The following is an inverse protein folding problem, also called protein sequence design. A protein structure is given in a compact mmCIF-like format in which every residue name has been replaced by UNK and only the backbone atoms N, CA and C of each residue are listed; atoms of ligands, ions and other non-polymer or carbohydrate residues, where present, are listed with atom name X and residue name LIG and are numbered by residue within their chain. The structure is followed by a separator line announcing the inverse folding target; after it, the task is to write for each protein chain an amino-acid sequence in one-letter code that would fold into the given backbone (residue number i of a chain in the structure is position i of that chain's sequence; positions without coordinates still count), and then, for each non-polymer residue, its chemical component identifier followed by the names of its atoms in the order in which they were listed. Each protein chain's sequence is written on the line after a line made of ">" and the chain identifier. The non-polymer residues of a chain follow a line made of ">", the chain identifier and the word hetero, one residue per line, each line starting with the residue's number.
data_IF_115689275362
#
_entry.id   IF_115689275362
#
_cell.length_a   1.000
_cell.length_b   1.000
_cell.length_c   1.000
_cell.angle_alpha   90.00
_cell.angle_beta   90.00
_cell.angle_gamma   90.00
#
_symmetry.space_group_name_H-M   'P 1'
#
loop_
_entity.id
_entity.type
_entity.pdbx_description
1 polymer ?
#
# COMPACT_ATOMS: atom_id res chain seq x y z
N UNK A 1 -5.30 -16.87 -8.46
CA UNK A 1 -3.83 -16.58 -9.30
C UNK A 1 -3.77 -15.77 -10.43
N UNK A 2 -4.42 -15.14 -11.00
CA UNK A 2 -4.08 -14.34 -12.26
C UNK A 2 -4.46 -12.97 -11.62
N UNK A 3 -5.41 -12.71 -10.59
CA UNK A 3 -5.69 -11.32 -9.55
C UNK A 3 -4.44 -11.14 -9.07
N UNK A 4 -3.54 -12.04 -8.24
CA UNK A 4 -2.21 -11.87 -7.98
C UNK A 4 -1.05 -11.39 -8.57
N UNK A 5 -1.19 -12.17 -9.37
CA UNK A 5 -0.25 -11.68 -11.08
C UNK A 5 -0.59 -10.04 -10.94
N UNK A 6 -1.77 -9.64 -11.29
CA UNK A 6 -2.06 -8.42 -11.57
C UNK A 6 -1.68 -7.64 -10.66
N UNK A 7 -1.73 -8.14 -9.55
CA UNK A 7 -1.64 -6.69 -8.31
C UNK A 7 -0.23 -7.03 -8.02
N UNK A 8 0.41 -8.04 -7.88
CA UNK A 8 1.79 -7.74 -7.83
C UNK A 8 2.70 -6.84 -8.91
N UNK A 9 2.10 -6.62 -10.17
CA UNK A 9 2.64 -6.42 -11.15
C UNK A 9 2.17 -4.85 -10.83
N UNK A 10 1.15 -4.85 -10.35
CA UNK A 10 0.86 -3.36 -10.28
C UNK A 10 1.62 -2.66 -8.89
N UNK A 11 1.05 -3.16 -8.01
CA UNK A 11 2.63 -2.90 -6.75
C UNK A 11 4.00 -2.56 -7.21
N UNK A 12 4.29 -3.60 -7.72
CA UNK A 12 5.91 -3.07 -8.29
C UNK A 12 5.53 -2.24 -9.13
N UNK A 13 4.85 -1.85 -10.26
CA UNK A 13 4.81 -0.58 -10.88
C UNK A 13 4.53 0.75 -10.85
N UNK A 14 3.62 0.61 -9.54
CA UNK A 14 3.32 1.74 -8.73
C UNK A 14 4.60 2.43 -7.43
N UNK A 15 5.19 1.26 -7.42
CA UNK A 15 6.50 1.50 -6.51
C UNK A 15 7.55 2.14 -7.30
N UNK A 16 7.75 1.42 -8.67
CA UNK A 16 8.63 1.78 -9.85
C UNK A 16 8.74 3.53 -9.54
N UNK A 17 7.55 3.58 -10.29
CA UNK A 17 6.85 4.83 -11.00
C UNK A 17 7.30 6.21 -9.53
N UNK A 18 7.17 5.78 -8.36
CA UNK A 18 7.20 6.40 -7.15
C UNK A 18 8.93 6.38 -7.02
N UNK A 19 9.60 5.37 -6.95
CA UNK A 19 10.88 5.56 -6.88
C UNK A 19 11.82 6.46 -7.78
N UNK A 20 11.63 5.95 -8.88
CA UNK A 20 12.53 6.28 -10.06
C UNK A 20 11.90 7.87 -10.77
N UNK A 21 11.04 8.04 -10.79
CA UNK A 21 9.89 9.44 -11.11
C UNK A 21 9.53 10.16 -10.31
N UNK A 22 8.77 9.93 -9.13
CA UNK A 22 7.92 10.79 -8.88
C UNK A 22 8.52 11.24 -7.72
N UNK A 23 9.68 10.46 -6.26
CA UNK A 23 10.44 10.72 -5.36
C UNK A 23 11.66 11.96 -6.06
N UNK A 24 11.86 12.07 -7.53
CA UNK A 24 12.94 13.00 -7.76
C UNK A 24 12.22 14.26 -8.49
N UNK A 25 10.88 14.44 -8.37
CA UNK A 25 10.34 16.03 -8.69
C UNK A 25 10.26 16.59 -7.60
N UNK A 26 10.37 16.08 -5.98
CA UNK A 26 9.82 16.33 -5.02
C UNK A 26 11.31 17.20 -4.52
N UNK A 27 11.44 18.27 -3.93
CA UNK A 27 12.54 18.88 -4.01
C UNK A 27 12.87 18.73 -2.37
N UNK A 28 13.90 18.19 -2.06
CA UNK A 28 14.10 17.54 -0.67
C UNK A 28 12.98 17.15 0.06
N UNK A 29 13.27 15.57 -0.71
CA UNK A 29 11.89 14.82 0.04
C UNK A 29 12.36 14.16 1.21
N UNK A 30 10.98 14.25 2.11
CA UNK A 30 11.30 13.81 3.62
C UNK A 30 11.55 12.45 3.67
N UNK A 31 12.52 12.27 4.18
CA UNK A 31 13.33 10.63 4.38
C UNK A 31 12.44 9.66 4.52
N UNK A 32 11.38 9.98 5.39
CA UNK A 32 10.42 9.46 6.27
C UNK A 32 8.75 9.06 5.60
N UNK A 33 8.94 7.77 4.85
CA UNK A 33 7.93 7.38 4.21
C UNK A 33 6.40 7.19 4.72
N UNK A 34 6.25 7.54 6.32
CA UNK A 34 4.97 7.26 6.61
C UNK A 34 4.34 8.68 6.65
N UNK A 35 5.36 9.93 7.07
CA UNK A 35 5.20 10.99 6.84
C UNK A 35 4.68 11.62 5.64
N UNK A 36 5.45 11.30 4.34
CA UNK A 36 5.03 11.25 2.99
C UNK A 36 3.52 11.29 2.55
N UNK A 37 3.41 9.78 3.02
CA UNK A 37 2.37 9.05 2.98
C UNK A 37 0.90 10.39 3.55
N UNK A 38 1.40 10.78 4.74
CA UNK A 38 0.37 11.80 5.37
C UNK A 38 0.28 12.91 4.65
N UNK A 39 1.43 13.36 4.53
CA UNK A 39 1.40 14.65 3.73
C UNK A 39 0.65 14.40 2.18
N UNK A 40 0.53 13.35 1.57
CA UNK A 40 -0.05 12.73 0.16
C UNK A 40 -1.34 12.82 0.12
N UNK A 41 -1.46 12.27 1.48
CA UNK A 41 -3.26 12.20 1.79
C UNK A 41 -3.99 13.88 2.23
N UNK A 42 -3.27 14.92 2.87
CA UNK A 42 -3.70 16.09 2.85
C UNK A 42 -3.25 16.91 1.59
N UNK A 43 -2.76 16.43 0.27
CA UNK A 43 -2.63 16.97 -0.77
C UNK A 43 -2.34 16.05 -1.97
N UNK A 44 -3.88 15.15 -1.86
CA UNK A 44 -3.47 13.94 -2.89
C UNK A 44 -4.34 14.66 -4.23
N UNK A 45 -3.89 15.73 -4.49
CA UNK A 45 -4.21 16.25 -5.76
C UNK A 45 -3.21 16.03 -6.72
N UNK A 46 -1.93 16.36 -6.32
CA UNK A 46 -1.00 16.09 -7.29
C UNK A 46 -0.49 14.71 -7.51
N UNK A 47 -0.06 14.54 -8.52
CA UNK A 47 0.13 13.50 -9.66
C UNK A 47 0.99 12.44 -8.45
N UNK A 48 2.19 13.33 -8.09
CA UNK A 48 3.13 12.51 -7.44
C UNK A 48 2.79 12.04 -5.94
N UNK A 49 1.50 12.63 -5.22
CA UNK A 49 0.98 12.07 -4.10
C UNK A 49 -0.09 11.16 -4.35
N UNK A 50 -0.85 10.85 -5.45
CA UNK A 50 -1.42 9.99 -5.80
C UNK A 50 -0.89 8.59 -6.48
N UNK A 51 0.22 8.66 -7.19
CA UNK A 51 1.08 7.57 -7.38
C UNK A 51 1.96 6.88 -6.03
N UNK A 52 2.03 7.72 -5.34
CA UNK A 52 2.50 7.06 -3.61
C UNK A 52 1.06 6.27 -2.97
N UNK A 53 -0.25 7.52 -2.59
CA UNK A 53 -1.53 6.71 -2.11
C UNK A 53 -1.79 5.69 -2.85
N UNK A 54 -2.12 5.53 -4.39
CA UNK A 54 -2.27 4.39 -4.97
C UNK A 54 -0.98 3.24 -4.78
N UNK A 55 0.15 3.30 -4.81
CA UNK A 55 1.08 2.11 -4.03
C UNK A 55 0.89 1.64 -3.00
N UNK A 56 0.66 2.76 -1.72
CA UNK A 56 0.59 2.40 -0.84
C UNK A 56 -0.56 1.57 -0.38
N UNK A 57 -1.89 1.83 -1.25
CA UNK A 57 -3.19 1.37 -1.00
C UNK A 57 -3.01 -0.30 -1.68
N UNK A 58 -2.32 -0.28 -3.03
CA UNK A 58 -1.85 -1.93 -3.04
C UNK A 58 -0.77 -2.37 -2.52
N UNK A 59 -0.26 -2.03 -1.82
CA UNK A 59 0.65 -2.21 -0.74
C UNK A 59 0.02 -3.11 0.66
N UNK A 60 -1.73 -2.07 1.10
CA UNK A 60 -2.38 -3.01 2.25
C UNK A 60 -3.30 -3.75 1.40
N UNK A 61 -3.71 -3.68 0.47
CA UNK A 61 -4.32 -4.54 -0.16
C UNK A 61 -3.93 -6.11 -0.82
N UNK A 62 -2.74 -5.89 -0.99
CA UNK A 62 -1.71 -6.92 -1.46
C UNK A 62 -1.82 -8.41 -0.35
N UNK A 63 -1.73 -7.94 0.66
CA UNK A 63 -2.30 -8.81 2.22
C UNK A 63 -3.66 -9.91 1.45
N UNK A 64 -4.72 -9.07 1.29
CA UNK A 64 -6.14 -9.79 1.31
C UNK A 64 -5.92 -10.48 -0.25
N UNK A 65 -5.40 -10.07 -0.97
CA UNK A 65 -5.04 -11.00 -2.82
C UNK A 65 -4.38 -12.02 -2.13
N UNK A 66 -3.63 -12.37 -1.69
CA UNK A 66 -3.12 -13.40 -1.61
C UNK A 66 -3.86 -14.61 -0.34
N UNK A 67 -4.44 -13.89 0.55
CA UNK A 67 -5.54 -14.69 1.56
C UNK A 67 -6.35 -15.08 0.21
N UNK A 68 -7.04 -13.98 -0.43
CA UNK A 68 -8.33 -14.96 -1.50
C UNK A 68 -7.53 -15.65 -2.88
N UNK A 69 -6.47 -15.86 -2.97
CA UNK A 69 -5.52 -16.29 -4.21
C UNK A 69 -5.16 -17.89 -3.25
N UNK A 70 -5.13 -17.91 -1.86
CA UNK A 70 -4.26 -19.41 -1.29
C UNK A 70 -5.03 -19.45 0.09
N UNK A 71 -5.57 -18.64 0.28
CA UNK A 71 -6.11 -18.68 1.51
C UNK A 71 -7.53 -19.29 1.90
N UNK A 72 -8.25 -18.32 1.14
CA UNK A 72 -10.02 -19.12 1.65
C UNK A 72 -9.75 -19.95 0.27
N UNK A 73 -9.30 -20.84 0.17
CA UNK A 73 -9.60 -22.40 0.00
C UNK A 73 -10.03 -23.49 1.26
N UNK A 74 -9.80 -22.98 2.60
CA UNK A 74 -9.99 -23.84 3.69
C UNK A 74 -10.52 -23.18 5.30
N UNK A 75 -11.08 -23.68 5.70
CA UNK A 75 -11.79 -22.64 7.23
C UNK A 75 -10.17 -22.58 7.87
N UNK A 76 -9.19 -23.30 7.98
CA UNK A 76 -7.90 -23.37 8.47
C UNK A 76 -7.14 -21.65 8.39
N UNK A 77 -7.70 -20.72 7.17
CA UNK A 77 -7.11 -19.83 6.86
C UNK A 77 -7.88 -18.86 7.64
N UNK A 78 -8.88 -18.73 8.18
CA UNK A 78 -9.57 -17.57 8.72
C UNK A 78 -8.78 -16.80 9.41
N UNK A 79 -7.90 -17.36 10.23
CA UNK A 79 -6.85 -16.80 11.27
C UNK A 79 -5.81 -15.95 10.14
N UNK A 80 -5.67 -16.67 9.14
CA UNK A 80 -4.53 -15.87 8.17
C UNK A 80 -5.50 -14.40 7.87
N UNK A 81 -6.60 -14.43 7.49
CA UNK A 81 -7.28 -13.25 6.71
C UNK A 81 -7.61 -12.33 8.28
N UNK A 82 -7.73 -12.73 9.85
CA UNK A 82 -7.89 -12.02 11.07
C UNK A 82 -6.50 -11.15 11.15
N UNK A 83 -5.51 -11.87 10.86
CA UNK A 83 -3.94 -11.31 10.99
C UNK A 83 -4.04 -10.40 10.54
N UNK A 84 -4.27 -10.19 9.31
CA UNK A 84 -4.25 -9.45 7.78
C UNK A 84 -5.09 -8.06 8.31
N UNK A 85 -6.27 -8.27 8.26
CA UNK A 85 -6.92 -7.04 9.10
C UNK A 85 -6.11 -6.52 10.29
N UNK A 86 -5.71 -6.85 11.19
CA UNK A 86 -4.99 -6.86 12.29
C UNK A 86 -3.56 -5.56 11.41
N UNK A 87 -3.57 -6.74 10.74
CA UNK A 87 -1.82 -5.49 10.48
C UNK A 87 -2.04 -4.26 9.23
N UNK A 88 -3.31 -4.26 8.33
CA UNK A 88 -4.12 -3.74 7.40
C UNK A 88 -4.48 -2.46 8.73
N UNK A 89 -4.99 -2.52 9.67
CA UNK A 89 -5.71 -1.44 10.22
C UNK A 89 -4.36 -0.84 10.96
N UNK A 90 -3.58 -1.41 11.67
CA UNK A 90 -2.28 -0.92 12.37
C UNK A 90 -1.37 -0.18 11.52
N UNK A 91 -1.70 -0.41 10.17
CA UNK A 91 -0.46 0.34 9.37
C UNK A 91 -1.15 1.57 8.73
N UNK A 92 -2.53 1.58 8.90
CA UNK A 92 -3.34 2.85 8.60
C UNK A 92 -3.42 3.54 10.01
N UNK A 93 -3.68 2.87 10.94
CA UNK A 93 -3.53 3.63 12.29
C UNK A 93 -2.08 4.56 12.17
N UNK A 94 -1.10 3.93 12.09
CA UNK A 94 -0.04 4.51 12.09
C UNK A 94 0.56 5.56 11.61
N UNK A 95 -0.15 5.15 9.88
CA UNK A 95 -0.14 6.39 8.86
C UNK A 95 -0.89 7.91 9.08
N UNK A 96 -2.17 7.38 9.14
CA UNK A 96 -3.40 8.56 9.47
C UNK A 96 -3.51 9.14 10.58
N UNK A 97 -3.11 8.28 11.66
CA UNK A 97 -4.04 8.73 13.14
C UNK A 97 -3.29 8.75 13.87
N UNK A 98 -1.62 9.01 13.41
CA UNK A 98 -0.78 9.57 14.79
C UNK A 98 -1.20 11.08 14.80
N UNK A 99 -1.52 11.01 16.55
CA UNK A 99 -1.12 12.41 17.27
C UNK A 99 0.25 12.15 17.87
#
# INVERSE_FOLDING_TARGET
>A
MWLLIVHSFALLLFVLLYAFRFRKLVPNPEPNLLLQIQTATKDWKSTHHLVLLIGFSLFLLYPLTLGFSFYLQSDANVLVVILWVIWAYNWSKYTFWRE
#
